data_IF_432581195532
#
_entry.id   IF_432581195532
#
_cell.length_a   1.000
_cell.length_b   1.000
_cell.length_c   1.000
_cell.angle_alpha   90.00
_cell.angle_beta   90.00
_cell.angle_gamma   90.00
#
_symmetry.space_group_name_H-M   'P 1'
#
loop_
_entity.id
_entity.type
_entity.pdbx_description
1 polymer ?
#
# COMPACT_ATOMS: atom_id res chain seq x y z
N UNK A 1 -9.66 -17.31 7.02
CA UNK A 1 -9.30 -16.93 6.31
C UNK A 1 -8.57 -17.80 5.49
N UNK A 2 -7.71 -18.48 5.53
CA UNK A 2 -6.95 -19.34 4.67
C UNK A 2 -7.56 -20.21 3.66
N UNK A 3 -8.68 -20.71 4.21
CA UNK A 3 -9.15 -21.77 3.13
C UNK A 3 -9.60 -21.25 1.90
N UNK A 4 -10.60 -20.01 2.06
CA UNK A 4 -10.85 -19.52 1.02
C UNK A 4 -9.86 -18.73 0.11
N UNK A 5 -8.59 -18.51 0.07
CA UNK A 5 -7.56 -18.24 -0.60
C UNK A 5 -6.95 -19.71 -1.56
N UNK A 6 -7.76 -20.50 -1.23
CA UNK A 6 -7.39 -21.82 -2.16
C UNK A 6 -8.27 -22.13 -2.78
N UNK A 7 -9.41 -22.11 -2.43
CA UNK A 7 -10.83 -21.96 -3.09
C UNK A 7 -11.03 -21.03 -4.26
N UNK A 8 -10.59 -19.68 -4.35
CA UNK A 8 -10.56 -18.96 -5.25
C UNK A 8 -8.88 -18.59 -6.12
N UNK A 9 -8.23 -19.49 -6.22
CA UNK A 9 -7.27 -19.52 -6.79
C UNK A 9 -6.92 -18.49 -7.84
N UNK A 10 -7.70 -19.25 -8.77
CA UNK A 10 -7.73 -18.71 -10.54
C UNK A 10 -8.04 -17.15 -10.06
N UNK A 11 -8.75 -16.73 -9.05
CA UNK A 11 -8.64 -14.88 -8.37
C UNK A 11 -7.93 -14.40 -8.11
N UNK A 12 -6.97 -15.03 -8.04
CA UNK A 12 -6.05 -14.18 -6.88
C UNK A 12 -5.26 -13.75 -7.74
N UNK A 13 -4.96 -11.81 -7.91
CA UNK A 13 -4.07 -11.05 -8.52
C UNK A 13 -2.59 -11.35 -7.85
N UNK A 14 -1.48 -11.70 -8.39
CA UNK A 14 -0.06 -11.51 -7.51
C UNK A 14 0.52 -10.15 -7.92
N UNK A 15 0.77 -9.58 -7.40
CA UNK A 15 1.90 -8.14 -7.38
C UNK A 15 2.96 -8.59 -7.16
N UNK A 16 4.16 -8.21 -7.83
CA UNK A 16 5.43 -8.40 -7.67
C UNK A 16 5.93 -7.54 -6.95
N UNK A 17 6.46 -7.31 -5.48
CA UNK A 17 7.11 -6.43 -4.77
C UNK A 17 8.05 -6.57 -3.80
N UNK A 18 8.91 -5.81 -3.99
CA UNK A 18 10.49 -5.57 -2.92
C UNK A 18 10.25 -4.97 -1.25
N UNK A 19 10.46 -5.72 -0.47
CA UNK A 19 10.48 -5.26 0.73
C UNK A 19 11.71 -4.96 1.52
N UNK A 20 11.37 -4.38 2.23
CA UNK A 20 12.99 -3.83 3.29
C UNK A 20 12.59 -4.58 4.40
N UNK A 21 13.14 -5.24 4.85
CA UNK A 21 13.15 -6.23 6.20
C UNK A 21 14.37 -6.16 6.95
N UNK A 22 13.94 -5.95 8.33
CA UNK A 22 15.26 -5.38 9.25
C UNK A 22 16.60 -5.05 8.22
N UNK A 23 16.23 -3.79 7.47
CA UNK A 23 17.19 -3.47 6.84
C UNK A 23 17.73 -4.52 5.72
N UNK A 24 17.17 -5.16 4.92
CA UNK A 24 17.41 -6.10 4.43
C UNK A 24 16.69 -6.00 2.90
N UNK A 25 17.57 -6.05 1.36
CA UNK A 25 15.71 -5.67 1.03
C UNK A 25 15.85 -7.49 0.29
N UNK A 26 13.97 -7.62 0.08
CA UNK A 26 13.94 -8.85 -0.64
C UNK A 26 12.76 -8.77 -1.51
N UNK A 27 12.79 -9.64 -2.73
CA UNK A 27 11.54 -9.61 -3.50
C UNK A 27 10.50 -10.46 -2.96
N UNK A 28 9.53 -10.39 -3.04
CA UNK A 28 8.06 -11.03 -2.57
C UNK A 28 7.22 -10.71 -3.49
N UNK A 29 6.37 -11.76 -3.31
CA UNK A 29 4.79 -11.65 -3.72
C UNK A 29 3.73 -11.51 -3.19
N UNK A 30 2.47 -10.29 -2.88
CA UNK A 30 1.37 -9.97 -2.34
C UNK A 30 0.34 -10.34 -3.20
N UNK A 31 -0.46 -11.12 -2.52
CA UNK A 31 -1.58 -11.87 -2.95
C UNK A 31 -2.73 -11.02 -2.63
N UNK A 32 -3.81 -10.65 -3.44
CA UNK A 32 -4.98 -9.76 -3.81
C UNK A 32 -6.12 -10.44 -3.99
N UNK A 33 -7.45 -10.92 -3.26
CA UNK A 33 -8.35 -10.94 -3.51
C UNK A 33 -9.11 -10.59 -3.29
N UNK A 34 -10.46 -10.05 -3.94
CA UNK A 34 -11.68 -9.10 -3.79
C UNK A 34 -12.54 -9.91 -3.80
N UNK A 35 -13.29 -10.45 -2.57
CA UNK A 35 -14.25 -10.77 -2.29
C UNK A 35 -15.53 -9.79 -1.47
N UNK A 36 -16.27 -10.05 -1.88
CA UNK A 36 -17.82 -9.41 -1.71
C UNK A 36 -17.38 -7.16 -1.43
N UNK A 37 -17.15 -7.03 -2.47
CA UNK A 37 -16.12 -5.41 -2.31
C UNK A 37 -15.60 -5.43 -1.13
N UNK A 38 -14.88 -6.46 -0.62
CA UNK A 38 -13.56 -6.23 0.17
C UNK A 38 -12.15 -6.25 -0.73
N UNK A 39 -11.30 -5.85 -0.62
CA UNK A 39 -10.12 -6.20 -0.87
C UNK A 39 -9.07 -6.87 0.19
N UNK A 40 -8.51 -8.58 -0.16
CA UNK A 40 -8.07 -9.01 0.97
C UNK A 40 -6.18 -8.82 0.50
N UNK A 41 -5.69 -8.76 0.93
CA UNK A 41 -4.12 -8.65 1.20
C UNK A 41 -3.49 -9.59 1.67
N UNK A 42 -2.60 -10.91 1.15
CA UNK A 42 -1.73 -11.87 1.97
C UNK A 42 -0.43 -11.43 1.43
N UNK A 43 0.84 -11.84 2.19
CA UNK A 43 1.82 -11.58 2.39
C UNK A 43 2.54 -12.46 3.64
N UNK A 44 3.51 -13.27 1.97
CA UNK A 44 4.16 -14.46 3.92
C UNK A 44 5.56 -13.96 3.59
N UNK A 45 6.38 -13.03 5.02
CA UNK A 45 8.14 -13.24 4.86
C UNK A 45 8.19 -14.26 6.06
N UNK A 46 9.54 -14.71 5.64
CA UNK A 46 9.65 -15.59 6.91
C UNK A 46 9.07 -16.52 7.66
N UNK A 47 8.01 -17.31 7.04
CA UNK A 47 6.95 -18.57 7.47
C UNK A 47 6.18 -17.15 8.17
N UNK A 48 6.04 -16.16 8.43
CA UNK A 48 5.20 -15.24 9.10
C UNK A 48 4.16 -14.64 7.86
N UNK A 49 2.75 -15.30 8.27
CA UNK A 49 1.64 -14.64 6.99
C UNK A 49 1.23 -13.68 7.35
N UNK A 50 0.90 -12.54 6.71
CA UNK A 50 0.22 -11.18 7.37
C UNK A 50 -0.86 -11.00 6.46
N UNK A 51 -2.19 -10.74 6.90
CA UNK A 51 -3.36 -10.85 5.99
C UNK A 51 -3.51 -8.95 6.40
N UNK A 52 -4.40 -8.57 5.69
CA UNK A 52 -5.47 -6.91 5.94
C UNK A 52 -6.49 -7.25 4.64
N UNK A 53 -7.41 -6.31 4.80
CA UNK A 53 -8.36 -6.32 4.20
C UNK A 53 -9.25 -5.38 4.56
N UNK A 54 -9.84 -4.07 3.39
CA UNK A 54 -10.18 -2.65 3.79
C UNK A 54 -11.15 -2.60 2.14
N UNK A 55 -12.07 -1.39 2.25
CA UNK A 55 -12.90 -1.58 1.26
C UNK A 55 -12.18 -1.37 -0.46
N UNK A 56 -11.02 -0.54 -0.66
CA UNK A 56 -9.79 -0.65 -1.49
C UNK A 56 -8.67 -0.90 -1.42
N UNK A 57 -7.94 -0.78 -2.38
CA UNK A 57 -6.44 -1.44 -2.36
C UNK A 57 -5.74 -0.33 -1.25
N UNK A 58 -5.39 0.84 -1.97
CA UNK A 58 -4.90 1.69 -1.22
C UNK A 58 -4.92 1.42 0.40
N UNK A 59 -6.25 1.27 1.57
CA UNK A 59 -6.50 0.95 2.64
C UNK A 59 -6.14 0.03 3.37
N UNK A 60 -6.35 -1.00 2.17
CA UNK A 60 -5.74 -2.63 2.71
C UNK A 60 -3.94 -2.71 2.78
N UNK A 61 -3.62 -1.45 1.77
CA UNK A 61 -1.67 -1.88 2.18
C UNK A 61 -1.56 -1.46 2.81
N UNK A 62 -2.60 0.40 3.56
CA UNK A 62 -2.24 0.51 4.72
C UNK A 62 -2.31 -0.12 5.95
N UNK A 63 -3.65 -0.86 6.11
CA UNK A 63 -3.76 -1.91 7.38
C UNK A 63 -2.35 -3.01 7.49
N UNK A 64 -2.10 -3.63 6.27
CA UNK A 64 -1.11 -4.27 5.97
C UNK A 64 0.43 -3.76 6.89
N UNK A 65 0.54 -2.76 5.74
CA UNK A 65 1.78 -2.23 6.64
C UNK A 65 1.59 -1.98 8.06
N UNK A 66 0.80 -1.49 9.03
CA UNK A 66 0.46 -1.59 10.10
C UNK A 66 1.00 -2.97 10.70
N UNK A 67 0.66 -3.72 10.58
CA UNK A 67 0.93 -5.48 10.86
C UNK A 67 2.84 -5.50 10.40
N UNK A 68 2.87 -5.47 9.66
CA UNK A 68 4.30 -5.32 8.80
C UNK A 68 5.34 -4.33 9.58
N UNK A 69 5.09 -3.12 9.87
CA UNK A 69 5.90 -2.22 10.88
C UNK A 69 5.97 -2.72 12.37
N UNK A 70 5.42 -3.54 12.78
CA UNK A 70 5.55 -3.84 14.48
C UNK A 70 6.60 -4.88 14.15
N UNK A 71 7.22 -5.51 13.09
CA UNK A 71 8.13 -6.31 12.59
C UNK A 71 9.14 -5.57 11.87
N UNK A 72 8.90 -4.31 11.46
CA UNK A 72 10.44 -3.66 11.12
C UNK A 72 10.51 -3.93 10.03
N UNK A 73 9.26 -4.63 9.22
CA UNK A 73 9.44 -4.59 7.55
C UNK A 73 8.43 -3.45 6.35
N UNK A 74 9.02 -3.04 5.34
CA UNK A 74 8.40 -2.14 5.02
C UNK A 74 8.23 -2.41 3.51
N UNK A 75 7.03 -1.99 2.97
CA UNK A 75 6.74 -2.61 1.11
C UNK A 75 7.39 -1.19 0.22
N UNK A 76 8.06 -1.38 0.01
CA UNK A 76 8.95 -0.81 -1.28
C UNK A 76 8.28 -0.25 -2.66
N UNK A 77 7.08 0.67 -2.12
CA UNK A 77 6.71 0.94 -3.45
C UNK A 77 5.74 2.51 -2.79
N UNK A 78 5.21 3.20 -3.90
CA UNK A 78 4.29 4.27 -3.32
C UNK A 78 3.62 4.60 -2.23
N UNK A 79 3.06 3.14 -2.80
CA UNK A 79 1.85 3.27 -1.28
C UNK A 79 2.68 3.52 -0.07
N UNK A 80 3.73 3.32 0.17
CA UNK A 80 4.50 3.34 1.37
C UNK A 80 5.24 4.62 1.45
N UNK A 81 5.32 5.08 0.17
CA UNK A 81 5.81 6.73 0.43
C UNK A 81 5.29 8.04 1.04
N UNK A 82 6.12 8.52 1.89
CA UNK A 82 5.84 9.65 3.18
C UNK A 82 3.98 10.65 2.61
N UNK A 83 4.92 10.92 1.15
CA UNK A 83 4.25 12.11 0.41
C UNK A 83 3.23 11.25 -0.78
N UNK A 84 2.75 10.39 -0.47
CA UNK A 84 1.26 9.83 -1.14
C UNK A 84 0.67 9.28 -0.71
N UNK A 85 -0.56 9.46 -1.07
CA UNK A 85 -1.92 9.55 -0.72
C UNK A 85 -2.77 8.96 -1.51
N UNK A 86 -3.47 8.56 -1.43
CA UNK A 86 -4.80 8.31 -2.78
C UNK A 86 -6.12 9.28 -1.87
N UNK A 87 -6.61 9.77 -2.74
CA UNK A 87 -8.10 10.56 -2.65
C UNK A 87 -9.30 9.57 -2.60
N UNK A 88 -10.44 10.28 -1.68
CA UNK A 88 -11.50 9.56 -2.07
C UNK A 88 -12.05 9.51 -3.43
N UNK A 89 -11.87 9.90 -4.55
CA UNK A 89 -12.23 9.37 -5.63
C UNK A 89 -11.47 8.68 -6.02
N UNK A 90 -9.83 8.40 -5.97
CA UNK A 90 -9.49 7.56 -6.28
C UNK A 90 -9.41 6.03 -5.83
N UNK A 91 -9.51 6.12 -4.36
CA UNK A 91 -10.63 4.72 -3.80
C UNK A 91 -11.76 4.02 -3.74
N UNK A 92 -12.54 5.21 -5.04
CA UNK A 92 -13.55 4.52 -5.00
C UNK A 92 -13.55 3.52 -6.50
N UNK A 93 -12.74 4.09 -7.09
CA UNK A 93 -12.00 3.80 -8.44
C UNK A 93 -10.73 2.40 -7.80
N UNK A 94 -11.02 1.70 -6.99
CA UNK A 94 -10.92 0.53 -6.18
C UNK A 94 -9.32 0.49 -5.56
N UNK A 95 -8.77 2.18 -5.51
CA UNK A 95 -7.38 2.27 -4.76
C UNK A 95 -6.16 1.77 -5.17
N UNK A 96 -6.00 1.70 -6.98
CA UNK A 96 -5.01 1.52 -7.35
C UNK A 96 -3.77 2.49 -7.75
N UNK A 97 -4.59 4.04 -7.51
CA UNK A 97 -4.11 5.04 -7.57
C UNK A 97 -3.79 6.31 -6.63
N UNK A 98 -2.70 7.00 -6.70
CA UNK A 98 -2.39 7.95 -5.51
C UNK A 98 -1.88 8.95 -6.19
N UNK A 99 -2.11 10.30 -5.26
CA UNK A 99 -1.24 11.43 -5.57
C UNK A 99 0.22 11.25 -5.05
N UNK A 100 1.45 12.19 -5.59
CA UNK A 100 2.30 12.62 -5.25
C UNK A 100 2.26 13.64 -4.72
N UNK A 101 2.32 13.76 -3.17
CA UNK A 101 2.17 15.34 -2.73
C UNK A 101 3.07 16.53 -2.64
N UNK A 102 3.02 17.95 -2.57
CA UNK A 102 3.86 18.50 -2.77
C UNK A 102 2.88 20.25 -1.71
N UNK A 103 3.82 19.94 -0.65
CA UNK A 103 3.23 20.98 -0.03
C UNK A 103 3.29 22.85 -0.32
N UNK A 104 1.73 23.21 0.02
CA UNK A 104 1.32 24.27 -0.88
C UNK A 104 1.11 24.13 -2.23
N UNK A 105 0.91 23.12 -2.88
CA UNK A 105 0.47 23.02 -4.06
C UNK A 105 -0.79 22.18 -4.01
N UNK A 106 -1.69 22.32 -4.80
CA UNK A 106 -2.82 21.30 -5.26
C UNK A 106 -2.29 19.92 -6.32
N UNK A 107 -2.79 18.88 -5.61
CA UNK A 107 -2.42 18.04 -6.50
C UNK A 107 -2.98 17.92 -7.89
N UNK A 108 -2.55 17.30 -8.86
CA UNK A 108 -3.13 17.28 -10.72
C UNK A 108 -3.13 16.05 -11.00
N UNK A 109 -3.57 15.83 -12.37
CA UNK A 109 -2.97 14.66 -13.09
C UNK A 109 -1.55 14.18 -13.39
N UNK A 110 -0.65 15.00 -13.22
CA UNK A 110 0.51 14.66 -13.30
C UNK A 110 1.26 14.18 -12.15
N UNK A 111 0.36 14.54 -11.20
CA UNK A 111 1.01 13.54 -9.61
C UNK A 111 0.36 12.60 -9.40
N UNK A 112 -0.09 11.83 -10.27
CA UNK A 112 -0.91 10.73 -10.20
C UNK A 112 0.41 9.14 -10.75
N UNK A 113 0.05 8.38 -9.64
CA UNK A 113 1.00 7.51 -9.41
C UNK A 113 0.25 6.35 -9.34
N UNK A 114 0.82 4.90 -9.76
CA UNK A 114 0.50 3.66 -9.38
C UNK A 114 0.86 3.40 -7.73
N UNK A 115 0.30 2.79 -7.22
CA UNK A 115 0.77 2.36 -5.47
C UNK A 115 1.55 1.30 -5.63
N UNK A 116 1.85 0.51 -6.68
CA UNK A 116 3.24 -0.38 -6.20
C UNK A 116 4.03 -0.27 -7.11
N UNK A 117 4.47 0.74 -7.54
CA UNK A 117 5.69 1.03 -8.62
C UNK A 117 6.23 1.64 -7.58
N UNK A 118 7.38 1.85 -7.77
CA UNK A 118 8.61 1.85 -6.88
C UNK A 118 10.08 2.45 -7.91
N UNK A 119 10.73 3.43 -7.20
CA UNK A 119 11.89 4.28 -7.42
C UNK A 119 12.45 4.12 -6.46
N UNK A 120 13.84 4.08 -6.48
CA UNK A 120 14.43 4.31 -5.69
C UNK A 120 15.11 5.71 -4.72
N UNK A 121 14.42 6.71 -5.82
CA UNK A 121 14.01 8.22 -5.25
C UNK A 121 12.57 8.22 -3.80
N UNK A 122 11.79 7.28 -3.93
CA UNK A 122 10.98 7.42 -2.86
C UNK A 122 11.46 7.48 -1.28
N UNK A 123 10.76 8.84 -0.54
CA UNK A 123 11.34 8.76 0.45
C UNK A 123 10.14 7.55 1.46
N UNK A 124 10.69 6.35 1.53
CA UNK A 124 9.69 5.28 2.34
C UNK A 124 9.25 5.86 4.29
N UNK A 125 8.31 5.66 4.56
CA UNK A 125 8.15 6.05 6.21
C UNK A 125 7.29 5.10 6.49
N UNK A 126 6.53 5.49 8.04
CA UNK A 126 5.61 4.72 8.44
C UNK A 126 4.32 5.01 8.04
N UNK A 127 2.79 4.40 7.99
CA UNK A 127 1.72 5.05 8.10
C UNK A 127 1.70 6.55 9.19
N UNK A 128 2.39 6.16 10.39
CA UNK A 128 2.51 7.36 11.08
C UNK A 128 2.62 8.75 10.14
N UNK A 129 3.94 8.48 9.55
CA UNK A 129 4.53 9.32 9.08
C UNK A 129 3.56 9.99 7.62
N UNK A 130 3.45 8.75 6.82
CA UNK A 130 2.14 8.97 5.88
C UNK A 130 1.26 10.29 5.91
N UNK A 131 0.17 9.89 6.75
CA UNK A 131 -0.50 10.35 7.63
C UNK A 131 -0.28 11.95 7.92
N UNK A 132 0.92 11.75 9.10
CA UNK A 132 1.37 13.00 9.29
C UNK A 132 1.31 14.27 7.64
N UNK A 133 2.06 13.60 6.98
CA UNK A 133 2.60 14.32 6.03
C UNK A 133 1.55 15.22 5.63
N UNK A 134 0.03 13.87 5.21
CA UNK A 134 -1.12 13.99 4.03
C UNK A 134 -1.39 15.38 5.29
N UNK A 135 -2.01 15.37 6.37
CA UNK A 135 -2.75 16.04 7.15
C UNK A 135 -1.90 17.76 6.86
N UNK A 136 -0.80 17.71 6.97
CA UNK A 136 -0.18 18.99 7.36
C UNK A 136 -0.43 19.54 5.68
N UNK A 137 -0.10 18.47 4.87
CA UNK A 137 -0.49 19.25 3.18
C UNK A 137 -1.83 19.47 3.13
N UNK A 138 -2.77 19.12 3.35
CA UNK A 138 -4.14 19.84 3.68
C UNK A 138 -4.37 20.98 4.31
N UNK A 139 -3.40 21.48 4.93
CA UNK A 139 -3.41 22.76 5.99
C UNK A 139 -2.67 23.73 5.34
N UNK A 140 -1.90 22.99 3.84
CA UNK A 140 -0.77 24.08 3.48
C UNK A 140 -1.16 24.91 2.67
N UNK A 141 -2.23 24.99 1.57
CA UNK A 141 -2.86 26.01 0.76
C UNK A 141 -3.86 27.22 1.89
#
# INVERSE_FOLDING_TARGET
MESFWKKEESDIEIQNIEILNNGKIAKNKLFLLEIEDEINLKIEIENMVYFSKSDNIFDSVVELRKKLELNNIYLLCNASAINVYSSLMQKEFRGTKAYKLQMGKQATLNDVVDIFDYDNELKIGSVKEQEKFYESWVESF
#
